data_IF_868759338075
#
_entry.id   IF_868759338075
#
_cell.length_a   1.000
_cell.length_b   1.000
_cell.length_c   1.000
_cell.angle_alpha   90.00
_cell.angle_beta   90.00
_cell.angle_gamma   90.00
#
_symmetry.space_group_name_H-M   'P 1'
#
loop_
_entity.id
_entity.type
_entity.pdbx_description
1 polymer ?
#
# COMPACT_ATOMS: atom_id res chain seq x y z
N UNK A 1 -8.69 1.00 -17.62
CA UNK A 1 -7.28 1.42 -16.86
C UNK A 1 -8.07 2.33 -16.05
N UNK A 2 -7.73 3.73 -15.80
CA UNK A 2 -8.07 4.52 -15.15
C UNK A 2 -9.06 4.23 -14.22
N UNK A 3 -10.46 3.63 -14.48
CA UNK A 3 -11.82 3.36 -13.99
C UNK A 3 -11.23 2.52 -12.62
N UNK A 4 -9.90 1.20 -13.04
CA UNK A 4 -9.24 0.40 -11.84
C UNK A 4 -8.70 1.40 -11.05
N UNK A 5 -8.03 2.58 -11.05
CA UNK A 5 -7.02 3.31 -10.14
C UNK A 5 -7.64 4.30 -9.62
N UNK A 6 -8.65 4.59 -10.31
CA UNK A 6 -9.69 5.81 -9.35
C UNK A 6 -10.38 4.57 -8.36
N UNK A 7 -10.41 3.75 -8.68
CA UNK A 7 -11.24 2.57 -7.67
C UNK A 7 -10.61 2.65 -6.49
N UNK A 8 -9.56 1.93 -6.73
CA UNK A 8 -8.73 1.48 -5.88
C UNK A 8 -8.20 2.32 -4.71
N UNK A 9 -7.99 3.97 -5.56
CA UNK A 9 -7.89 4.81 -4.66
C UNK A 9 -9.05 5.36 -3.16
N UNK A 10 -9.87 5.19 -4.52
CA UNK A 10 -11.01 5.33 -3.95
C UNK A 10 -11.86 4.69 -2.53
N UNK A 11 -11.56 3.13 -2.70
CA UNK A 11 -11.78 1.99 -1.95
C UNK A 11 -10.77 2.31 -0.66
N UNK A 12 -9.94 2.64 -0.71
CA UNK A 12 -8.60 2.78 0.34
C UNK A 12 -9.49 4.13 0.99
N UNK A 13 -9.82 5.00 1.06
CA UNK A 13 -10.24 5.98 1.30
C UNK A 13 -11.90 5.76 2.26
N UNK A 14 -12.26 4.69 1.90
CA UNK A 14 -13.33 4.10 2.50
C UNK A 14 -13.19 3.32 3.40
N UNK A 15 -12.03 3.20 3.42
CA UNK A 15 -11.50 1.66 4.58
C UNK A 15 -11.86 2.18 5.60
N UNK A 16 -12.52 1.65 7.21
CA UNK A 16 -12.28 2.15 8.57
C UNK A 16 -10.81 1.36 8.92
N UNK A 17 -10.27 0.53 8.48
CA UNK A 17 -8.81 0.62 9.42
C UNK A 17 -7.84 1.48 9.14
N UNK A 18 -8.06 2.77 7.62
CA UNK A 18 -7.35 3.75 8.22
C UNK A 18 -7.97 4.65 9.24
N UNK A 19 -9.33 4.64 9.42
CA UNK A 19 -9.05 5.98 10.46
C UNK A 19 -9.00 5.13 11.73
N UNK A 20 -9.25 3.95 12.20
CA UNK A 20 -8.28 3.26 13.47
C UNK A 20 -6.93 3.61 13.37
N UNK A 21 -5.99 3.35 12.46
CA UNK A 21 -4.80 3.75 12.57
C UNK A 21 -4.07 5.15 12.66
N UNK A 22 -5.08 6.42 12.00
CA UNK A 22 -5.03 7.51 12.70
C UNK A 22 -5.34 8.16 14.16
N UNK A 23 -6.50 7.12 14.37
CA UNK A 23 -6.99 7.44 15.73
C UNK A 23 -5.15 6.65 16.90
N UNK A 24 -4.69 5.59 16.60
CA UNK A 24 -3.59 5.41 17.37
C UNK A 24 -2.32 6.24 17.39
N UNK A 25 -2.51 7.44 16.38
CA UNK A 25 -1.49 8.65 15.87
C UNK A 25 -1.66 9.78 17.35
N UNK A 26 -2.94 9.83 17.64
CA UNK A 26 -2.75 10.50 19.04
C UNK A 26 -1.64 10.41 20.31
N UNK A 27 -1.83 8.95 20.28
CA UNK A 27 -1.00 8.32 21.66
C UNK A 27 0.65 8.34 21.44
N UNK A 28 0.64 9.02 20.05
CA UNK A 28 2.16 8.79 20.08
C UNK A 28 2.74 9.72 20.09
N UNK A 29 4.12 9.54 21.05
CA UNK A 29 5.14 10.56 21.77
C UNK A 29 5.54 11.06 20.53
N UNK A 30 5.83 12.38 20.28
CA UNK A 30 6.78 12.78 19.31
C UNK A 30 8.30 13.05 20.36
N UNK A 31 8.62 13.25 21.40
CA UNK A 31 10.00 12.86 21.67
C UNK A 31 10.60 11.48 20.68
N UNK A 32 10.07 9.96 21.47
CA UNK A 32 10.07 8.94 20.68
C UNK A 32 10.28 9.00 19.53
N UNK A 33 9.37 9.41 18.69
CA UNK A 33 9.45 8.39 17.45
C UNK A 33 8.48 9.47 16.47
N UNK A 34 9.70 11.02 15.95
CA UNK A 34 9.19 12.25 15.36
C UNK A 34 9.01 11.97 14.32
N UNK A 35 9.03 11.16 13.66
CA UNK A 35 8.58 10.58 11.90
C UNK A 35 7.26 10.07 12.07
N UNK A 36 7.03 9.02 12.97
CA UNK A 36 6.17 8.39 13.07
C UNK A 36 4.94 9.47 13.59
N UNK A 37 5.01 10.23 14.36
CA UNK A 37 4.02 11.02 14.59
C UNK A 37 3.90 12.23 13.70
N UNK A 38 4.90 12.67 12.69
CA UNK A 38 4.83 13.47 11.98
C UNK A 38 3.47 12.60 11.03
N UNK A 39 4.05 11.47 10.00
CA UNK A 39 3.23 10.74 9.63
C UNK A 39 1.98 10.95 9.95
N UNK A 40 1.37 10.07 11.29
CA UNK A 40 0.20 9.90 11.65
C UNK A 40 -0.61 11.32 11.91
N UNK A 41 -0.14 12.37 12.53
CA UNK A 41 -0.43 13.42 12.88
C UNK A 41 -0.61 14.94 11.67
N UNK A 42 0.56 15.05 11.67
CA UNK A 42 0.53 16.18 10.32
C UNK A 42 0.63 15.77 8.83
N UNK A 43 0.99 14.73 8.48
CA UNK A 43 0.83 14.05 7.15
C UNK A 43 0.09 12.99 6.81
N UNK A 44 -1.30 13.48 7.46
CA UNK A 44 -1.86 11.87 7.85
C UNK A 44 -3.17 11.37 6.45
N UNK A 45 -3.11 12.87 5.98
CA UNK A 45 -3.59 12.80 4.30
C UNK A 45 -2.81 12.21 3.27
N UNK A 46 -1.55 12.89 3.59
CA UNK A 46 -0.36 11.84 2.49
C UNK A 46 -0.15 10.80 2.42
N UNK A 47 -0.17 10.55 4.00
CA UNK A 47 0.09 9.14 4.43
C UNK A 47 -0.99 8.18 3.67
N UNK A 48 -2.61 8.77 3.78
CA UNK A 48 -3.80 8.37 3.18
C UNK A 48 -3.49 8.26 1.55
N UNK A 49 -2.92 9.47 0.96
CA UNK A 49 -3.24 9.50 -0.55
C UNK A 49 -1.73 8.45 -0.96
N UNK A 50 -0.54 8.28 -0.05
CA UNK A 50 0.42 7.15 -0.81
C UNK A 50 0.29 5.67 -0.50
N UNK A 51 -1.18 5.37 0.88
CA UNK A 51 -1.11 4.44 0.61
C UNK A 51 -2.72 3.91 -0.45
N UNK A 52 -3.65 5.07 -0.77
CA UNK A 52 -4.19 4.63 -1.69
C UNK A 52 -3.55 4.65 -3.31
N UNK A 53 -2.86 5.79 -3.33
CA UNK A 53 -2.13 4.96 -4.70
C UNK A 53 -1.41 3.95 -4.73
N UNK A 54 -0.63 3.47 -3.94
CA UNK A 54 -0.10 2.16 -3.47
C UNK A 54 -1.51 0.83 -4.34
N UNK A 55 -2.62 1.48 -3.59
CA UNK A 55 -3.86 0.14 -4.10
C UNK A 55 -4.13 0.14 -5.56
N UNK A 56 -4.16 1.43 -6.05
CA UNK A 56 -4.37 2.37 -7.39
C UNK A 56 -3.56 2.01 -8.54
N UNK A 57 -2.38 1.70 -8.25
CA UNK A 57 -1.67 1.02 -8.88
C UNK A 57 -1.55 -0.51 -9.07
N UNK A 58 -1.66 -1.04 -8.16
CA UNK A 58 -1.65 -2.40 -7.41
C UNK A 58 -2.92 -2.70 -8.72
N UNK A 59 -3.89 -2.36 -8.56
CA UNK A 59 -5.37 -2.24 -9.24
C UNK A 59 -5.50 -2.45 -10.39
N UNK A 60 -4.78 -1.22 -11.08
CA UNK A 60 -4.23 -0.83 -12.73
C UNK A 60 -3.32 -2.36 -12.83
N UNK A 61 -2.15 -2.93 -12.17
CA UNK A 61 -1.02 -3.56 -12.38
C UNK A 61 -2.25 -5.18 -12.76
N UNK A 62 -2.89 -5.03 -11.58
CA UNK A 62 -3.77 -6.47 -12.05
C UNK A 62 -4.24 -6.34 -13.08
N UNK A 63 -5.38 -5.45 -13.25
CA UNK A 63 -6.06 -6.23 -14.30
C UNK A 63 -5.66 -5.75 -15.72
N UNK A 64 -4.00 -5.10 -15.95
CA UNK A 64 -3.17 -5.57 -16.91
C UNK A 64 -2.78 -6.82 -17.07
N UNK A 65 -2.40 -7.55 -15.66
CA UNK A 65 -1.65 -8.95 -16.18
C UNK A 65 -2.80 -9.40 -16.57
N UNK A 66 -4.31 -9.28 -16.36
CA UNK A 66 -5.28 -10.08 -16.90
C UNK A 66 -5.56 -10.08 -18.23
N UNK A 67 -5.46 -8.64 -19.14
CA UNK A 67 -5.51 -8.99 -20.07
C UNK A 67 -4.59 -9.59 -20.97
N UNK A 68 -3.24 -9.32 -20.45
CA UNK A 68 -2.02 -9.71 -21.09
C UNK A 68 -1.62 -10.75 -20.71
N UNK A 69 -2.55 -11.63 -20.00
CA UNK A 69 -2.31 -12.80 -19.45
C UNK A 69 -0.78 -12.99 -19.04
N UNK A 70 -0.41 -12.33 -17.89
CA UNK A 70 0.89 -12.22 -17.28
C UNK A 70 1.03 -13.41 -16.18
N UNK A 71 2.08 -13.77 -16.20
CA UNK A 71 2.30 -14.92 -14.61
C UNK A 71 2.43 -14.27 -13.48
N UNK A 72 1.84 -14.45 -12.60
CA UNK A 72 1.70 -13.72 -10.95
C UNK A 72 2.99 -13.82 -10.24
N UNK A 73 3.64 -15.29 -10.21
CA UNK A 73 4.97 -15.43 -9.85
C UNK A 73 5.88 -14.33 -9.52
N UNK A 74 6.56 -13.97 -11.04
CA UNK A 74 7.89 -13.03 -10.85
C UNK A 74 7.46 -11.80 -10.64
N UNK A 75 5.88 -11.35 -10.88
CA UNK A 75 5.45 -10.07 -10.24
C UNK A 75 5.43 -9.84 -9.10
N UNK A 76 5.14 -11.16 -8.10
CA UNK A 76 4.95 -11.12 -6.31
C UNK A 76 6.61 -11.17 -6.25
N UNK A 77 7.39 -11.66 -6.90
CA UNK A 77 9.17 -12.10 -6.57
C UNK A 77 9.53 -10.52 -6.42
N UNK A 78 9.39 -9.68 -7.84
CA UNK A 78 10.06 -8.65 -8.08
C UNK A 78 9.51 -7.27 -6.81
N UNK A 79 8.07 -7.46 -6.54
CA UNK A 79 7.75 -6.68 -5.55
C UNK A 79 7.90 -6.40 -4.28
N UNK A 80 8.22 -7.90 -3.93
CA UNK A 80 8.72 -8.51 -2.68
C UNK A 80 10.29 -8.65 -2.60
N UNK A 81 11.01 -8.24 -3.47
CA UNK A 81 12.50 -7.88 -3.15
C UNK A 81 12.89 -6.42 -3.14
N UNK A 82 11.92 -5.45 -3.65
CA UNK A 82 11.59 -4.47 -4.12
C UNK A 82 11.76 -4.05 -2.44
N UNK A 83 10.52 -4.31 -1.88
CA UNK A 83 9.44 -4.15 -0.53
C UNK A 83 10.56 -4.14 0.45
N UNK A 84 11.83 -5.46 0.59
CA UNK A 84 12.62 -5.93 1.72
C UNK A 84 14.00 -4.79 1.41
N UNK A 85 14.37 -4.47 -0.12
CA UNK A 85 15.25 -3.35 -0.40
C UNK A 85 15.34 -2.34 0.29
N UNK A 86 13.64 -1.74 0.18
CA UNK A 86 13.60 -0.39 0.96
C UNK A 86 13.21 -0.33 2.17
N UNK A 87 12.59 -1.42 2.87
CA UNK A 87 12.54 -1.91 4.65
C UNK A 87 14.46 -1.71 5.07
N UNK A 88 15.26 -2.80 4.20
CA UNK A 88 16.26 -2.26 4.92
C UNK A 88 17.08 -0.92 4.56
N UNK A 89 16.91 -0.21 3.38
CA UNK A 89 17.54 1.24 3.42
C UNK A 89 16.34 1.87 4.30
N UNK A 90 15.53 1.84 4.56
CA UNK A 90 15.02 2.49 5.83
C UNK A 90 15.71 2.48 7.05
N UNK A 91 15.47 1.14 7.44
CA UNK A 91 16.57 0.46 8.83
C UNK A 91 17.78 0.82 8.94
N UNK A 92 18.02 0.94 7.91
CA UNK A 92 19.61 1.69 7.63
C UNK A 92 20.09 2.85 8.16
N UNK A 93 19.38 3.58 7.77
CA UNK A 93 19.51 5.47 7.11
C UNK A 93 18.89 5.51 8.91
N UNK A 94 18.39 5.24 9.76
CA UNK A 94 18.34 6.19 11.32
C UNK A 94 17.33 5.04 12.12
N UNK A 95 17.66 5.55 13.08
CA UNK A 95 17.21 4.51 14.59
C UNK A 95 15.56 5.01 14.50
N UNK A 96 15.88 6.29 14.51
CA UNK A 96 14.26 7.23 14.51
C UNK A 96 13.20 6.54 13.50
N UNK A 97 13.52 5.47 12.60
CA UNK A 97 12.47 5.48 10.95
C UNK A 97 12.04 3.97 11.70
N UNK A 98 12.20 2.98 13.04
CA UNK A 98 11.92 2.10 13.05
C UNK A 98 10.58 2.22 13.15
N UNK A 99 9.57 3.11 14.06
CA UNK A 99 8.12 3.29 13.70
C UNK A 99 7.71 3.59 13.05
N UNK A 100 8.22 4.44 11.76
CA UNK A 100 7.47 4.23 10.26
C UNK A 100 7.80 2.79 9.80
N UNK A 101 8.69 1.99 10.07
CA UNK A 101 8.72 1.02 9.08
C UNK A 101 7.61 0.00 9.51
N UNK A 102 7.18 -0.23 10.96
CA UNK A 102 6.03 -0.87 11.20
C UNK A 102 5.00 -0.19 10.66
N UNK A 103 4.57 1.18 11.01
CA UNK A 103 3.27 1.64 10.34
C UNK A 103 3.24 1.47 8.67
N UNK A 104 4.25 1.39 7.84
CA UNK A 104 4.30 0.83 6.49
C UNK A 104 3.52 -0.36 6.27
N UNK A 105 4.03 -1.57 7.36
CA UNK A 105 3.46 -2.73 7.21
C UNK A 105 2.62 -2.96 7.53
N UNK A 106 2.04 -2.22 8.45
CA UNK A 106 0.70 -2.07 9.20
C UNK A 106 -0.51 -1.51 8.13
N UNK A 107 -0.22 -0.60 7.40
CA UNK A 107 -0.23 -0.43 6.15
C UNK A 107 -0.60 -1.01 4.72
N UNK A 108 0.40 -1.95 5.11
CA UNK A 108 -0.38 -3.32 3.55
C UNK A 108 -1.05 -3.94 4.40
N UNK A 109 -1.30 -4.50 5.80
CA UNK A 109 -2.27 -5.42 6.35
C UNK A 109 -3.83 -4.55 6.41
N UNK A 110 -3.56 -2.98 6.57
CA UNK A 110 -4.54 -2.40 6.51
C UNK A 110 -5.56 -2.19 5.16
N UNK A 111 -4.57 -2.26 4.20
CA UNK A 111 -5.36 -2.36 2.48
C UNK A 111 -6.11 -4.06 2.40
N UNK A 112 -5.83 -4.75 3.25
CA UNK A 112 -6.41 -6.10 3.29
C UNK A 112 -7.59 -6.22 3.77
N UNK A 113 -8.03 -4.91 4.05
CA UNK A 113 -8.93 -4.88 4.80
C UNK A 113 -10.93 -5.22 4.54
N UNK A 114 -11.66 -5.30 5.41
CA UNK A 114 -13.18 -5.68 4.74
C UNK A 114 -14.09 -5.03 3.22
N UNK A 115 -13.63 -3.64 3.35
CA UNK A 115 -14.05 -2.64 2.16
C UNK A 115 -13.09 -3.45 0.64
N UNK A 116 -12.01 -2.97 1.26
CA UNK A 116 -10.50 -3.28 0.28
C UNK A 116 -11.04 -4.81 -0.61
N UNK A 117 -10.69 -5.79 -0.17
CA UNK A 117 -10.45 -7.06 -0.40
C UNK A 117 -11.91 -7.37 -1.18
N UNK A 118 -13.22 -7.04 -1.35
CA UNK A 118 -13.87 -7.68 -1.54
C UNK A 118 -14.25 -6.82 -3.09
N UNK A 119 -13.99 -5.36 -2.94
CA UNK A 119 -13.64 -4.78 -4.11
C UNK A 119 -12.84 -5.20 -5.11
N UNK A 120 -11.47 -5.13 -4.64
CA UNK A 120 -10.40 -5.56 -5.69
C UNK A 120 -10.77 -6.87 -5.92
N UNK A 121 -11.25 -7.99 -5.21
CA UNK A 121 -11.53 -9.38 -6.44
C UNK A 121 -12.74 -9.29 -6.83
N UNK A 122 -13.83 -8.51 -6.72
CA UNK A 122 -14.87 -8.28 -7.40
C UNK A 122 -14.47 -7.42 -9.08
N UNK A 123 -13.37 -6.79 -8.91
CA UNK A 123 -13.08 -5.93 -9.80
C UNK A 123 -12.46 -7.10 -10.31
N UNK A 124 -10.99 -8.06 -10.25
CA UNK A 124 -10.67 -9.04 -10.55
C UNK A 124 -11.85 -9.81 -11.05
N UNK A 125 -12.74 -10.39 -10.74
CA UNK A 125 -13.84 -11.20 -11.30
C UNK A 125 -13.91 -10.53 -12.81
N UNK A 126 -15.04 -9.27 -12.13
CA UNK A 126 -15.81 -8.83 -13.21
C UNK A 126 -14.64 -8.35 -14.60
N UNK A 127 -13.58 -8.47 -14.31
CA UNK A 127 -12.35 -8.05 -15.64
C UNK A 127 -11.87 -9.43 -16.64
N UNK A 128 -11.98 -10.86 -15.43
CA UNK A 128 -11.99 -11.84 -15.96
C UNK A 128 -12.82 -12.71 -16.83
N UNK A 129 -14.63 -12.00 -16.46
CA UNK A 129 -15.46 -12.20 -17.08
C UNK A 129 -15.72 -11.59 -18.09
N UNK A 130 -15.18 -10.48 -18.13
CA UNK A 130 -15.05 -9.81 -19.70
C UNK A 130 -13.99 -9.97 -21.11
N UNK A 131 -13.47 -10.73 -20.08
CA UNK A 131 -11.88 -10.96 -21.20
C UNK A 131 -13.11 -12.62 -22.16
N UNK A 132 -12.04 -12.16 -23.15
CA UNK A 132 -12.51 -13.44 -24.49
C UNK A 132 -11.62 -14.82 -24.10
N UNK A 133 -10.27 -14.72 -23.21
CA UNK A 133 -9.65 -15.79 -23.28
C UNK A 133 -9.75 -16.64 -22.14
N UNK A 134 -10.14 -17.81 -22.02
CA UNK A 134 -10.87 -18.90 -21.34
C UNK A 134 -9.71 -18.85 -19.85
N UNK A 135 -9.30 -17.81 -19.23
CA UNK A 135 -8.43 -18.03 -17.99
C UNK A 135 -9.78 -17.82 -16.59
N UNK A 136 -10.93 -17.76 -17.20
CA UNK A 136 -12.25 -17.36 -16.08
C UNK A 136 -12.24 -18.20 -14.61
N UNK A 137 -11.55 -19.44 -14.81
CA UNK A 137 -11.59 -20.56 -13.49
C UNK A 137 -10.54 -20.45 -12.85
N UNK A 138 -9.91 -19.62 -12.74
CA UNK A 138 -8.70 -19.79 -11.88
C UNK A 138 -9.13 -18.61 -10.69
N UNK A 139 -9.43 -19.21 -9.24
CA UNK A 139 -9.51 -18.27 -7.99
C UNK A 139 -8.14 -18.13 -7.70
N UNK A 140 -7.65 -18.76 -7.72
CA UNK A 140 -5.55 -17.88 -7.49
C UNK A 140 -5.46 -16.43 -8.38
N UNK A 141 -6.01 -16.32 -9.24
CA UNK A 141 -5.60 -14.95 -10.06
C UNK A 141 -6.25 -13.62 -9.21
N UNK A 142 -7.17 -13.83 -9.04
CA UNK A 142 -7.80 -12.97 -8.16
C UNK A 142 -6.88 -12.57 -6.66
N UNK A 143 -6.53 -14.08 -6.16
CA UNK A 143 -5.97 -13.76 -4.86
C UNK A 143 -4.69 -12.75 -5.10
N UNK A 144 -3.99 -13.05 -6.36
CA UNK A 144 -2.55 -12.63 -6.81
C UNK A 144 -3.06 -10.76 -7.07
N UNK A 145 -4.09 -10.69 -6.86
CA UNK A 145 -4.49 -8.98 -7.18
C UNK A 145 -4.33 -8.52 -5.67
N UNK A 146 -4.88 -9.15 -4.71
CA UNK A 146 -4.81 -8.89 -2.84
C UNK A 146 -3.65 -9.17 -2.62
N UNK A 147 -2.41 -10.08 -2.77
CA UNK A 147 -1.16 -9.70 -2.53
C UNK A 147 -0.61 -8.38 -3.16
N UNK A 148 -1.01 -7.85 -4.76
CA UNK A 148 -0.20 -6.54 -5.10
C UNK A 148 -0.87 -5.76 -4.18
N UNK A 149 -1.69 -5.71 -3.76
CA UNK A 149 -2.57 -4.23 -3.18
C UNK A 149 -1.82 -4.55 -1.70
N UNK A 150 -1.58 -5.00 -1.22
CA UNK A 150 -1.00 -5.23 0.22
C UNK A 150 0.84 -4.67 -0.02
N UNK A 151 1.42 -5.49 -1.17
CA UNK A 151 2.73 -5.30 -0.99
C UNK A 151 3.08 -3.44 -1.63
N UNK A 152 2.09 -3.31 -2.70
CA UNK A 152 2.42 -1.67 -3.42
C UNK A 152 1.85 -0.53 -2.04
N UNK A 153 1.03 -0.31 -1.19
CA UNK A 153 1.30 0.37 -0.35
C UNK A 153 2.46 0.60 0.61
N UNK A 154 2.77 -0.98 0.75
CA UNK A 154 4.00 -0.62 1.80
C UNK A 154 5.44 0.22 0.85
N UNK A 155 5.62 -0.44 -0.45
CA UNK A 155 6.25 0.47 -1.10
C UNK A 155 5.76 1.84 -1.34
N UNK A 156 5.08 1.95 -1.47
CA UNK A 156 4.51 3.35 -1.38
C UNK A 156 4.83 4.67 0.02
N UNK A 157 4.37 3.64 0.95
CA UNK A 157 4.52 4.52 2.62
C UNK A 157 6.16 4.61 3.01
N UNK A 158 6.97 3.63 2.52
CA UNK A 158 8.49 3.57 2.78
C UNK A 158 9.19 4.74 1.52
N UNK A 159 8.32 4.63 0.76
CA UNK A 159 9.03 5.88 -0.39
C UNK A 159 8.62 6.76 0.04
N UNK A 160 7.31 7.38 1.04
CA UNK A 160 7.08 8.22 1.57
C UNK A 160 8.09 8.77 2.73
N UNK A 161 8.54 7.95 3.39
CA UNK A 161 9.25 7.88 4.74
C UNK A 161 10.52 8.38 4.37
N UNK A 162 11.22 7.86 3.25
CA UNK A 162 12.64 8.35 2.72
C UNK A 162 12.03 9.90 2.27
N UNK A 163 11.05 9.97 1.15
CA UNK A 163 11.46 11.63 0.71
C UNK A 163 11.04 12.00 1.51
N UNK A 164 10.31 12.10 2.83
CA UNK A 164 9.94 13.22 4.70
C UNK A 164 11.38 13.25 5.35
N UNK A 165 12.32 11.93 5.25
CA UNK A 165 13.86 11.86 5.94
C UNK A 165 14.81 13.02 4.97
N UNK A 166 14.66 13.05 3.43
CA UNK A 166 15.76 13.60 2.75
C UNK A 166 15.20 15.17 2.83
N UNK A 167 13.51 15.79 3.27
CA UNK A 167 13.29 17.16 3.00
C UNK A 167 13.84 17.85 4.80
N UNK A 168 12.96 16.69 5.52
CA UNK A 168 13.09 17.45 7.23
C UNK A 168 13.99 16.41 7.95
N UNK A 169 14.84 17.56 8.68
CA UNK A 169 15.99 16.99 9.99
C UNK A 169 15.05 16.48 11.08
N UNK A 170 15.42 15.38 11.54
CA UNK A 170 14.62 15.66 13.09
C UNK A 170 14.49 16.54 13.48
N UNK A 171 15.46 16.96 14.05
CA UNK A 171 15.41 18.19 15.14
C UNK A 171 13.82 19.51 14.74
N UNK A 172 13.69 19.71 13.27
CA UNK A 172 12.92 20.57 12.41
C UNK A 172 11.22 19.83 12.65
N UNK A 173 11.18 18.25 13.41
CA UNK A 173 9.97 17.89 14.04
C UNK A 173 9.36 17.91 15.21
N UNK A 174 10.41 18.31 15.89
CA UNK A 174 10.52 18.18 17.59
C UNK A 174 10.19 19.80 17.26
#
# INVERSE_FOLDING_TARGET
MLGAGVLGVGVTFAEPAIGALQAVGTDVDCSQSPYLWLLLNGWSFQLVLAVGAGVGVAAVIGVLRFLEGWSLKPIIYILLAITLSLTGVVQVFTHETHGVIALAWDCGAVTTGPVTVPTVIALGLGVCAASPSNSGDNPLAAFGLVTMASLLPITSVLSLAIYLHSIKSPESVK
#
